data_IF_278502861199
#
_entry.id   IF_278502861199
#
_cell.length_a   1.000
_cell.length_b   1.000
_cell.length_c   1.000
_cell.angle_alpha   90.00
_cell.angle_beta   90.00
_cell.angle_gamma   90.00
#
_symmetry.space_group_name_H-M   'P 1'
#
loop_
_entity.id
_entity.type
_entity.pdbx_description
1 polymer ?
#
# COMPACT_ATOMS: atom_id res chain seq x y z
N UNK A 1 18.11 12.60 11.06
CA UNK A 1 18.93 11.52 10.58
C UNK A 1 18.66 10.69 9.52
N UNK A 2 19.90 9.70 9.09
CA UNK A 2 19.70 9.11 8.29
C UNK A 2 19.32 8.02 7.98
N UNK A 3 18.06 7.12 9.19
CA UNK A 3 17.44 6.29 9.84
C UNK A 3 16.84 5.36 8.10
N UNK A 4 16.19 6.41 7.84
CA UNK A 4 14.89 5.77 7.17
C UNK A 4 15.33 6.63 5.53
N UNK A 5 16.16 6.45 4.58
CA UNK A 5 16.59 7.10 3.48
C UNK A 5 16.35 5.37 2.19
N UNK A 6 16.22 4.06 2.58
CA UNK A 6 16.03 3.20 2.22
C UNK A 6 15.30 3.39 1.02
N UNK A 7 14.66 4.20 0.71
CA UNK A 7 13.63 4.86 -0.25
C UNK A 7 13.75 4.96 -1.30
N UNK A 8 15.46 5.90 -0.88
CA UNK A 8 16.51 6.75 -2.32
C UNK A 8 16.32 6.01 -3.27
N UNK A 9 16.99 4.36 -2.64
CA UNK A 9 17.87 3.68 -4.10
C UNK A 9 16.69 2.44 -3.96
N UNK A 10 15.65 2.66 -3.66
CA UNK A 10 14.65 1.42 -3.76
C UNK A 10 14.08 0.94 -5.00
N UNK A 11 13.50 1.86 -5.94
CA UNK A 11 13.52 1.51 -7.15
C UNK A 11 14.40 0.52 -7.98
N UNK A 12 15.56 0.91 -8.17
CA UNK A 12 16.61 0.29 -8.87
C UNK A 12 17.26 -0.59 -7.92
N UNK A 13 16.65 -1.17 -6.40
CA UNK A 13 17.31 -2.22 -5.67
C UNK A 13 16.32 -3.45 -5.75
N UNK A 14 14.78 -3.36 -6.32
CA UNK A 14 13.90 -4.59 -6.50
C UNK A 14 14.01 -5.19 -7.75
N UNK A 15 14.44 -6.66 -7.60
CA UNK A 15 14.65 -7.50 -8.59
C UNK A 15 13.36 -8.31 -9.45
N UNK A 16 13.78 -9.05 -10.77
CA UNK A 16 13.00 -9.53 -11.14
C UNK A 16 12.01 -10.66 -10.30
N UNK A 17 13.11 -11.42 -9.72
CA UNK A 17 12.91 -12.44 -8.39
C UNK A 17 11.86 -12.16 -7.65
N UNK A 18 12.35 -11.00 -7.25
CA UNK A 18 11.05 -10.05 -5.96
C UNK A 18 9.75 -9.85 -6.53
N UNK A 19 9.88 -9.54 -7.88
CA UNK A 19 8.01 -9.07 -8.69
C UNK A 19 7.66 -10.46 -8.97
N UNK A 20 8.02 -11.24 -9.44
CA UNK A 20 7.59 -12.71 -9.50
C UNK A 20 7.22 -13.22 -8.10
N UNK A 21 7.72 -13.63 -7.05
CA UNK A 21 7.61 -13.72 -6.00
C UNK A 21 6.14 -13.08 -5.56
N UNK A 22 5.87 -11.47 -5.48
CA UNK A 22 4.51 -11.14 -5.26
C UNK A 22 3.66 -11.31 -6.15
N UNK A 23 4.08 -11.25 -7.72
CA UNK A 23 3.21 -11.81 -8.79
C UNK A 23 2.58 -13.37 -8.50
N UNK A 24 2.95 -13.88 -8.08
CA UNK A 24 2.89 -15.98 -7.82
C UNK A 24 1.87 -15.35 -7.05
N UNK A 25 2.00 -14.31 -5.42
CA UNK A 25 0.78 -14.57 -4.14
C UNK A 25 -0.30 -13.81 -4.94
N UNK A 26 0.21 -12.92 -5.73
CA UNK A 26 -0.64 -12.02 -6.59
C UNK A 26 -2.01 -12.67 -6.92
N UNK A 27 -1.01 -13.90 -7.62
CA UNK A 27 -1.96 -14.61 -8.75
C UNK A 27 -2.78 -15.87 -7.69
N UNK A 28 -2.32 -16.30 -6.69
CA UNK A 28 -2.98 -17.30 -5.64
C UNK A 28 -4.47 -16.24 -5.32
N UNK A 29 -4.04 -14.91 -4.25
CA UNK A 29 -5.44 -14.18 -4.69
C UNK A 29 -6.25 -13.80 -5.59
N UNK A 30 -5.84 -13.50 -6.59
CA UNK A 30 -7.10 -13.78 -7.82
C UNK A 30 -7.76 -14.52 -7.79
N UNK A 31 -6.52 -15.93 -8.25
CA UNK A 31 -7.72 -17.10 -8.01
C UNK A 31 -8.96 -17.46 -7.17
N UNK A 32 -8.70 -17.27 -6.20
CA UNK A 32 -9.31 -17.71 -4.56
C UNK A 32 -10.42 -17.11 -3.89
N UNK A 33 -10.13 -15.98 -4.79
CA UNK A 33 -10.97 -14.23 -4.02
C UNK A 33 -11.57 -13.25 -4.84
N UNK A 34 -12.58 -13.46 -4.92
CA UNK A 34 -13.69 -12.75 -5.10
C UNK A 34 -13.70 -11.28 -5.08
N UNK A 35 -13.24 -10.91 -3.36
CA UNK A 35 -12.71 -10.08 -2.98
C UNK A 35 -11.29 -9.89 -1.75
N UNK A 36 -10.42 -8.78 -2.19
CA UNK A 36 -9.46 -9.04 -0.94
C UNK A 36 -9.51 -7.96 -0.11
N UNK A 37 -9.16 -7.73 0.94
CA UNK A 37 -9.35 -6.86 2.35
C UNK A 37 -8.02 -6.18 2.28
N UNK A 38 -7.39 -5.56 2.28
CA UNK A 38 -6.17 -4.63 2.80
C UNK A 38 -6.77 -4.03 3.86
N UNK A 39 -5.78 -4.39 4.91
CA UNK A 39 -6.18 -3.95 6.38
C UNK A 39 -4.80 -3.45 6.96
N UNK A 40 -4.88 -1.77 6.77
CA UNK A 40 -3.29 -1.11 6.99
C UNK A 40 -4.48 0.28 7.24
N UNK A 41 -3.34 1.11 7.57
CA UNK A 41 -3.92 2.75 7.77
C UNK A 41 -2.59 3.26 7.79
N UNK A 42 -2.77 4.54 7.46
CA UNK A 42 -1.28 5.82 6.35
C UNK A 42 -0.80 4.88 5.69
N UNK A 43 0.54 5.29 5.68
CA UNK A 43 1.06 5.00 4.50
C UNK A 43 1.03 2.59 4.69
N UNK A 44 0.28 2.27 4.78
CA UNK A 44 -0.21 0.88 4.87
C UNK A 44 -1.11 1.21 4.09
N UNK A 45 -1.75 1.64 3.84
CA UNK A 45 -2.94 1.50 2.36
C UNK A 45 -2.77 2.84 1.49
N UNK A 46 -2.49 4.45 2.15
CA UNK A 46 -2.49 5.19 1.24
C UNK A 46 -2.14 5.13 -0.25
N UNK A 47 -0.50 4.68 -0.20
CA UNK A 47 0.35 4.83 -1.69
C UNK A 47 -0.23 3.33 -2.37
N UNK A 48 -1.10 2.33 -2.01
CA UNK A 48 -1.29 1.21 -3.00
C UNK A 48 -3.06 1.25 -3.19
N UNK A 49 -3.99 2.53 -2.58
CA UNK A 49 -5.20 3.14 -2.80
C UNK A 49 -4.92 3.82 -3.95
N UNK A 50 -3.75 4.94 -3.79
CA UNK A 50 -3.94 6.06 -4.64
C UNK A 50 -3.91 5.18 -6.22
N UNK A 51 -2.95 4.45 -6.35
CA UNK A 51 -2.47 3.49 -7.67
C UNK A 51 -3.78 3.21 -8.09
N UNK A 52 -4.33 2.10 -7.38
CA UNK A 52 -5.42 1.00 -7.87
C UNK A 52 -6.76 2.38 -8.07
N UNK A 53 -6.95 3.05 -7.07
CA UNK A 53 -8.39 4.07 -7.95
C UNK A 53 -7.99 4.87 -8.93
N UNK A 54 -6.43 5.70 -8.98
CA UNK A 54 -5.76 6.26 -9.93
C UNK A 54 -5.68 5.54 -10.93
N UNK A 55 -5.19 4.49 -11.59
CA UNK A 55 -5.34 3.55 -12.63
C UNK A 55 -6.59 2.72 -13.25
N UNK A 56 -7.43 2.27 -11.88
CA UNK A 56 -8.57 1.88 -11.83
C UNK A 56 -9.92 2.23 -12.77
N UNK A 57 -11.14 1.33 -13.07
CA UNK A 57 -12.25 1.99 -13.28
C UNK A 57 -13.09 2.35 -12.28
N UNK A 58 -13.45 3.38 -12.23
CA UNK A 58 -14.26 4.41 -10.79
C UNK A 58 -15.64 3.07 -10.64
N UNK A 59 -16.20 2.22 -11.79
CA UNK A 59 -17.31 1.44 -11.82
C UNK A 59 -16.98 0.04 -11.52
N UNK A 60 -15.53 -0.22 -11.53
CA UNK A 60 -14.73 -1.89 -11.39
C UNK A 60 -15.78 -2.92 -10.34
N UNK A 61 -16.23 -1.97 -9.35
CA UNK A 61 -16.97 -2.57 -8.43
C UNK A 61 -18.21 -3.65 -8.88
N UNK A 62 -18.91 -2.44 -9.87
CA UNK A 62 -20.54 -2.47 -10.18
C UNK A 62 -20.30 -3.73 -11.61
N UNK A 63 -18.81 -3.81 -12.03
CA UNK A 63 -18.74 -4.73 -13.73
C UNK A 63 -18.80 -6.49 -13.15
N UNK A 64 -19.32 -7.35 -14.03
CA UNK A 64 -20.22 -8.68 -13.49
C UNK A 64 -18.85 -9.52 -13.83
N UNK A 65 -18.18 -9.14 -15.00
CA UNK A 65 -17.19 -9.81 -15.74
C UNK A 65 -15.58 -9.17 -15.08
N UNK A 66 -15.04 -9.58 -13.82
CA UNK A 66 -14.19 -9.19 -13.24
C UNK A 66 -13.25 -10.94 -13.36
N UNK A 67 -12.19 -10.55 -13.95
CA UNK A 67 -10.42 -10.64 -13.83
C UNK A 67 -9.78 -11.08 -12.55
N UNK A 68 -10.03 -9.92 -11.88
CA UNK A 68 -9.17 -9.64 -10.84
C UNK A 68 -10.21 -9.06 -9.41
N UNK A 69 -9.93 -9.72 -7.99
CA UNK A 69 -10.80 -9.26 -6.76
C UNK A 69 -10.80 -7.67 -6.91
N UNK A 70 -12.28 -7.46 -6.20
CA UNK A 70 -12.18 -6.02 -5.65
C UNK A 70 -11.39 -5.79 -4.71
N UNK A 71 -11.00 -4.97 -4.80
CA UNK A 71 -10.13 -4.48 -3.61
C UNK A 71 -10.85 -3.70 -2.60
N UNK A 72 -10.81 -3.94 -1.23
CA UNK A 72 -11.72 -2.93 -0.02
C UNK A 72 -10.38 -2.40 0.85
N UNK A 73 -10.68 -1.63 1.76
CA UNK A 73 -9.41 -1.33 2.73
C UNK A 73 -10.41 -1.45 3.92
N UNK A 74 -9.65 -1.56 4.83
CA UNK A 74 -9.57 -1.38 6.16
C UNK A 74 -8.68 -1.84 7.58
N UNK A 75 -9.43 -0.98 8.29
CA UNK A 75 -8.26 -0.53 10.16
C UNK A 75 -7.67 0.62 9.57
N UNK A 76 -8.08 1.72 8.71
CA UNK A 76 -7.55 3.12 8.49
C UNK A 76 -8.28 3.69 9.17
N UNK A 77 -9.34 3.76 10.29
CA UNK A 77 -10.40 4.22 11.20
C UNK A 77 -11.11 2.96 12.08
N UNK A 78 -11.35 3.34 13.36
CA UNK A 78 -12.80 2.39 14.18
C UNK A 78 -14.05 2.47 13.95
N UNK A 79 -14.40 2.70 12.86
CA UNK A 79 -16.04 3.00 13.17
C UNK A 79 -16.43 2.00 12.52
N UNK A 80 -17.46 1.86 13.94
CA UNK A 80 -18.18 0.98 14.13
C UNK A 80 -19.46 -0.05 12.94
N UNK A 81 -19.89 0.83 12.33
CA UNK A 81 -20.81 1.16 10.75
C UNK A 81 -20.02 0.43 9.84
N UNK A 82 -18.62 0.80 9.43
CA UNK A 82 -18.30 0.77 8.31
C UNK A 82 -17.59 -0.65 8.52
N UNK A 83 -17.71 -1.11 9.58
CA UNK A 83 -16.72 -2.66 10.00
C UNK A 83 -17.72 -3.62 9.77
N UNK A 84 -19.00 -3.18 10.80
CA UNK A 84 -20.35 -4.06 10.44
C UNK A 84 -20.78 -4.14 8.77
N UNK A 85 -20.80 -3.21 7.74
CA UNK A 85 -21.39 -3.60 6.49
C UNK A 85 -20.46 -4.01 5.76
N UNK A 86 -19.03 -3.91 5.87
CA UNK A 86 -17.97 -4.60 5.36
C UNK A 86 -17.87 -5.72 5.70
N UNK A 87 -18.11 -6.65 6.95
CA UNK A 87 -18.31 -7.75 7.66
C UNK A 87 -19.60 -8.56 7.04
N UNK A 88 -20.93 -7.63 6.89
CA UNK A 88 -21.89 -8.07 6.58
C UNK A 88 -21.62 -8.50 5.14
N UNK A 89 -21.40 -7.61 4.08
CA UNK A 89 -21.05 -7.62 3.06
C UNK A 89 -20.42 -8.96 2.41
N UNK A 90 -19.46 -9.17 3.36
CA UNK A 90 -18.36 -10.35 3.29
C UNK A 90 -18.71 -11.74 3.07
N UNK A 91 -20.02 -11.79 3.87
CA UNK A 91 -20.92 -13.34 4.42
C UNK A 91 -20.92 -14.25 3.26
N UNK A 92 -21.35 -13.51 2.14
CA UNK A 92 -21.29 -14.41 0.87
C UNK A 92 -19.99 -14.41 0.30
N UNK A 93 -19.32 -14.35 0.38
CA UNK A 93 -18.47 -13.40 -0.58
C UNK A 93 -16.89 -14.79 -0.45
N UNK A 94 -15.93 -15.41 -1.01
CA UNK A 94 -14.77 -15.63 -1.23
C UNK A 94 -13.66 -14.86 -1.34
N UNK A 95 -13.77 -14.58 0.65
CA UNK A 95 -12.62 -13.20 0.22
C UNK A 95 -11.18 -13.59 0.65
N UNK A 96 -10.29 -12.74 1.05
CA UNK A 96 -8.69 -13.10 1.35
C UNK A 96 -8.28 -11.42 1.91
N UNK A 97 -7.74 -11.39 2.96
CA UNK A 97 -7.06 -10.32 3.56
C UNK A 97 -5.54 -10.45 3.27
N UNK A 98 -5.35 -9.12 3.71
CA UNK A 98 -3.53 -8.67 3.09
C UNK A 98 -3.37 -7.91 4.24
N UNK A 99 -3.32 -8.41 5.39
CA UNK A 99 -2.58 -7.61 6.83
C UNK A 99 -1.77 -6.83 6.83
N UNK A 100 -1.26 -5.49 6.76
CA UNK A 100 -0.03 -4.86 5.99
C UNK A 100 0.06 -3.76 7.79
N UNK A 101 1.30 -4.56 8.44
CA UNK A 101 1.25 -3.60 9.99
C UNK A 101 2.84 -3.75 10.46
N UNK A 102 3.34 -3.07 10.54
CA UNK A 102 4.43 -3.89 10.76
C UNK A 102 4.95 -4.15 12.88
N UNK A 103 4.25 -3.32 12.88
CA UNK A 103 4.15 -3.64 14.78
C UNK A 103 3.23 -4.96 15.11
N UNK A 104 1.96 -4.87 14.26
CA UNK A 104 0.98 -5.71 14.57
C UNK A 104 -0.03 -5.38 16.07
N UNK A 105 0.24 -3.71 16.19
CA UNK A 105 -0.32 -3.42 17.52
C UNK A 105 -0.86 -2.08 17.28
N UNK A 106 -1.12 -1.59 15.99
CA UNK A 106 -1.35 -0.63 15.35
C UNK A 106 -2.68 -1.01 15.72
N UNK A 107 -3.66 -0.03 16.62
CA UNK A 107 -5.05 -0.61 17.14
C UNK A 107 -6.01 -0.82 16.72
N UNK A 108 -6.66 0.17 15.11
CA UNK A 108 -7.33 0.49 14.40
C UNK A 108 -7.14 -1.26 13.23
N UNK A 109 -5.50 -1.09 12.56
CA UNK A 109 -5.45 -2.29 11.65
C UNK A 109 -5.45 -3.57 12.63
N UNK A 110 -5.17 -3.57 13.85
CA UNK A 110 -5.60 -5.08 15.17
C UNK A 110 -6.81 -5.45 15.01
N UNK A 111 -7.60 -4.36 15.30
CA UNK A 111 -9.00 -4.50 15.37
C UNK A 111 -9.90 -5.19 14.15
N UNK A 112 -9.48 -4.41 13.06
CA UNK A 112 -9.89 -5.24 11.53
C UNK A 112 -9.52 -6.06 10.88
N UNK A 113 -7.77 -6.76 11.08
CA UNK A 113 -7.61 -7.72 10.75
C UNK A 113 -8.07 -8.94 12.01
N UNK A 114 -8.03 -8.37 13.06
CA UNK A 114 -9.02 -9.84 14.05
C UNK A 114 -10.48 -10.36 13.69
N UNK A 115 -11.14 -9.67 13.09
CA UNK A 115 -12.58 -9.25 12.65
C UNK A 115 -12.52 -10.49 12.01
N UNK A 116 -11.70 -9.88 10.51
CA UNK A 116 -11.66 -10.39 8.80
C UNK A 116 -11.07 -12.00 8.81
N UNK A 117 -9.74 -12.00 9.86
CA UNK A 117 -9.36 -12.93 10.02
C UNK A 117 -10.30 -14.24 10.34
N UNK A 118 -10.76 -13.86 11.85
CA UNK A 118 -11.91 -14.72 12.47
C UNK A 118 -13.05 -15.30 11.54
N UNK A 119 -13.70 -14.13 10.58
CA UNK A 119 -14.85 -14.41 9.50
C UNK A 119 -14.27 -15.58 8.47
N UNK A 120 -13.02 -14.82 7.89
CA UNK A 120 -11.97 -15.80 6.75
C UNK A 120 -12.39 -17.30 7.10
N UNK A 121 -11.57 -17.60 8.47
CA UNK A 121 -11.60 -18.96 8.96
C UNK A 121 -12.74 -19.73 9.36
N UNK A 122 -13.92 -18.87 9.53
CA UNK A 122 -15.32 -19.47 10.28
C UNK A 122 -16.14 -20.08 8.44
N UNK A 123 -15.34 -19.08 7.37
CA UNK A 123 -16.18 -19.42 5.86
C UNK A 123 -15.64 -20.42 5.34
N UNK A 124 -14.08 -20.53 5.29
CA UNK A 124 -13.62 -21.72 4.26
C UNK A 124 -12.31 -22.75 5.42
N UNK A 125 -13.09 -22.45 6.65
CA UNK A 125 -11.90 -23.35 7.89
C UNK A 125 -10.24 -22.93 7.63
N UNK A 126 -9.66 -23.18 8.98
CA UNK A 126 -8.50 -22.80 8.94
C UNK A 126 -7.18 -22.97 7.80
N UNK A 127 -7.33 -24.21 7.55
CA UNK A 127 -6.43 -24.52 6.50
C UNK A 127 -6.85 -23.70 4.74
N UNK A 128 -7.84 -23.60 4.71
CA UNK A 128 -7.80 -22.89 3.28
C UNK A 128 -7.75 -21.39 3.44
N UNK A 129 -7.80 -20.84 4.70
CA UNK A 129 -7.71 -19.48 5.02
C UNK A 129 -6.43 -19.21 4.91
N UNK A 130 -5.08 -19.89 5.44
CA UNK A 130 -3.94 -19.63 5.45
C UNK A 130 -3.45 -19.07 3.80
N UNK A 131 -3.83 -19.94 2.96
CA UNK A 131 -3.55 -19.56 1.60
C UNK A 131 -4.38 -18.71 1.05
N UNK A 132 -4.82 -17.49 1.78
CA UNK A 132 -5.24 -16.20 1.22
C UNK A 132 -5.40 -14.75 1.91
N UNK A 133 -4.82 -15.34 3.48
CA UNK A 133 -4.76 -14.36 4.58
C UNK A 133 -3.11 -14.09 3.84
N UNK A 134 -2.57 -13.22 4.11
CA UNK A 134 -0.79 -12.68 3.86
C UNK A 134 -0.93 -11.59 4.43
N UNK A 135 0.33 -11.76 5.06
CA UNK A 135 0.99 -11.00 6.15
C UNK A 135 1.69 -9.87 5.72
N UNK A 136 1.79 -8.11 5.51
CA UNK A 136 3.10 -7.66 5.14
C UNK A 136 3.55 -7.15 6.75
N UNK A 137 4.80 -7.51 7.26
CA UNK A 137 5.36 -7.08 8.47
C UNK A 137 6.53 -7.26 8.66
N UNK A 138 7.02 -6.80 10.05
CA UNK A 138 8.21 -7.18 10.43
C UNK A 138 9.28 -8.31 10.17
N UNK A 139 10.30 -8.45 9.97
CA UNK A 139 11.37 -9.63 9.85
C UNK A 139 11.20 -10.56 10.88
N UNK A 140 11.36 -10.18 12.00
CA UNK A 140 11.60 -10.61 13.26
C UNK A 140 10.82 -10.66 14.41
N UNK A 141 9.60 -8.98 14.79
CA UNK A 141 9.20 -9.20 16.08
C UNK A 141 7.69 -8.55 15.36
N UNK A 142 7.49 -8.40 16.72
CA UNK A 142 6.02 -7.76 16.41
C UNK A 142 5.00 -8.85 16.61
N UNK A 143 3.51 -8.47 16.98
CA UNK A 143 2.53 -9.46 17.11
C UNK A 143 1.52 -9.74 15.74
N UNK A 144 1.87 -8.72 14.46
CA UNK A 144 1.46 -9.14 13.12
C UNK A 144 3.06 -10.33 12.82
N UNK A 145 3.73 -10.44 12.95
CA UNK A 145 4.69 -11.08 13.00
C UNK A 145 4.85 -12.75 13.42
N UNK A 146 4.26 -12.54 14.95
CA UNK A 146 4.19 -13.82 15.73
C UNK A 146 2.99 -14.62 15.34
N UNK A 147 1.88 -13.60 14.70
CA UNK A 147 0.68 -14.99 14.59
C UNK A 147 1.06 -15.19 12.87
N UNK A 148 1.43 -14.36 11.95
CA UNK A 148 1.85 -15.10 10.53
C UNK A 148 2.80 -16.61 10.57
N UNK A 149 3.56 -16.37 12.11
CA UNK A 149 4.21 -17.78 11.92
C UNK A 149 3.55 -18.11 12.35
N UNK A 150 2.86 -18.47 13.11
CA UNK A 150 2.04 -19.38 14.24
C UNK A 150 1.29 -19.79 13.25
N UNK A 151 0.26 -19.08 12.53
CA UNK A 151 -0.90 -19.72 11.79
C UNK A 151 -0.43 -20.18 10.48
N UNK A 152 1.03 -20.01 10.19
CA UNK A 152 1.56 -20.78 8.76
C UNK A 152 1.22 -19.58 7.62
N UNK A 153 0.84 -18.36 8.10
CA UNK A 153 0.50 -17.37 6.47
C UNK A 153 1.64 -16.96 5.58
N UNK A 154 1.44 -17.16 4.69
CA UNK A 154 2.54 -16.50 3.59
C UNK A 154 2.78 -14.53 4.09
N UNK A 155 4.24 -14.40 4.05
CA UNK A 155 4.54 -13.15 4.78
C UNK A 155 5.65 -12.47 3.79
N UNK A 156 5.15 -11.18 3.65
CA UNK A 156 6.62 -9.90 3.57
C UNK A 156 6.73 -8.97 4.00
N UNK A 157 7.79 -8.75 4.10
CA UNK A 157 9.06 -8.26 5.20
C UNK A 157 9.01 -6.50 4.57
N UNK A 158 8.26 -6.02 5.45
CA UNK A 158 8.62 -4.49 5.86
C UNK A 158 10.18 -4.18 5.78
N UNK A 159 10.54 -3.25 4.55
CA UNK A 159 12.21 -2.66 5.12
C UNK A 159 12.42 -2.01 6.68
N UNK A 160 13.15 -2.29 7.36
CA UNK A 160 13.56 -1.30 8.48
C UNK A 160 13.75 0.36 8.16
N UNK A 161 13.99 0.46 7.08
CA UNK A 161 15.38 1.46 6.56
C UNK A 161 14.03 2.22 5.86
N UNK A 162 12.52 1.76 5.56
CA UNK A 162 12.13 2.47 4.92
C UNK A 162 10.95 3.14 5.85
N UNK A 163 10.29 4.11 5.92
CA UNK A 163 9.12 4.73 6.57
C UNK A 163 7.80 4.35 5.58
N UNK A 164 6.74 4.49 6.86
CA UNK A 164 5.35 3.60 6.37
C UNK A 164 5.00 4.74 5.23
N UNK A 165 5.05 6.05 4.88
CA UNK A 165 4.59 7.32 3.39
C UNK A 165 5.77 6.94 2.58
N UNK A 166 6.52 6.44 2.45
CA UNK A 166 7.79 5.92 1.32
C UNK A 166 7.57 4.85 0.88
N UNK A 167 6.47 3.74 1.64
CA UNK A 167 6.52 2.32 0.91
C UNK A 167 5.85 1.36 0.22
N UNK A 168 5.11 2.41 -0.33
CA UNK A 168 4.26 1.80 -1.85
C UNK A 168 5.51 0.93 -2.78
N UNK A 169 6.38 1.19 -2.96
CA UNK A 169 6.84 0.24 -3.99
C UNK A 169 7.83 -0.66 -2.71
N UNK A 170 7.36 -1.07 -1.91
CA UNK A 170 7.67 -2.27 -1.09
C UNK A 170 6.90 -3.12 -1.16
N UNK A 171 6.30 -4.33 -0.41
CA UNK A 171 5.52 -5.25 -0.41
C UNK A 171 4.50 -4.59 0.24
N UNK A 172 4.46 -3.43 0.77
CA UNK A 172 3.43 -2.98 1.36
C UNK A 172 2.27 -2.00 0.39
N UNK A 173 2.62 -1.65 -0.52
CA UNK A 173 1.94 -1.58 -2.00
C UNK A 173 1.61 -2.18 -3.11
N UNK A 174 2.85 -2.96 -3.32
CA UNK A 174 3.20 -3.73 -4.85
C UNK A 174 2.29 -4.79 -4.88
N UNK A 175 1.87 -5.49 -3.15
CA UNK A 175 1.40 -6.85 -3.22
C UNK A 175 -0.23 -6.51 -3.77
N UNK A 176 -1.00 -5.92 -2.72
CA UNK A 176 -2.09 -5.14 -3.50
C UNK A 176 -2.01 -4.56 -4.74
N UNK A 177 -1.40 -3.79 -5.26
CA UNK A 177 -1.60 -3.19 -6.83
C UNK A 177 -1.39 -4.57 -7.65
N UNK A 178 -0.79 -5.09 -7.26
CA UNK A 178 -0.79 -6.78 -7.97
C UNK A 178 -1.81 -7.63 -8.39
N UNK A 179 -2.87 -7.57 -7.27
CA UNK A 179 -3.43 -8.22 -6.56
C UNK A 179 -4.57 -7.85 -7.40
N UNK A 180 -4.89 -5.87 -7.60
CA UNK A 180 -5.84 -5.53 -7.89
C UNK A 180 -5.41 -5.67 -10.27
N UNK A 181 -4.33 -6.27 -10.25
CA UNK A 181 -4.46 -6.79 -11.68
C UNK A 181 -3.58 -5.91 -12.29
N UNK A 182 -2.74 -4.46 -11.90
CA UNK A 182 -1.82 -4.06 -12.36
C UNK A 182 -0.71 -4.23 -12.68
N UNK A 183 0.29 -3.23 -13.65
CA UNK A 183 1.32 -3.77 -13.66
C UNK A 183 2.69 -3.52 -12.85
N UNK A 184 2.89 -3.63 -11.72
CA UNK A 184 3.75 -3.43 -11.04
C UNK A 184 5.25 -3.60 -11.66
N UNK A 185 5.73 -3.85 -12.62
CA UNK A 185 7.19 -4.01 -13.22
C UNK A 185 7.25 -2.98 -14.10
N UNK A 186 5.74 -2.54 -14.44
CA UNK A 186 6.19 -1.13 -15.51
C UNK A 186 5.67 0.07 -14.25
N UNK A 187 5.09 -0.05 -13.16
CA UNK A 187 5.25 0.86 -11.84
C UNK A 187 6.44 1.14 -11.12
N UNK A 188 6.84 -0.56 -11.11
CA UNK A 188 8.42 -0.07 -10.36
C UNK A 188 9.71 0.62 -11.56
N UNK A 189 9.55 0.18 -13.12
CA UNK A 189 10.30 0.74 -14.44
C UNK A 189 10.17 2.49 -14.20
N UNK A 190 9.18 2.88 -14.25
CA UNK A 190 8.66 4.42 -14.14
C UNK A 190 9.22 4.99 -12.98
N UNK A 191 9.77 4.53 -11.73
CA UNK A 191 9.54 4.93 -10.44
C UNK A 191 11.43 4.80 -10.67
N UNK A 192 11.95 3.70 -11.05
CA UNK A 192 14.07 3.67 -11.39
C UNK A 192 14.26 4.50 -12.48
N UNK A 193 13.49 4.87 -13.64
CA UNK A 193 13.62 6.29 -14.03
C UNK A 193 13.43 7.63 -13.78
N UNK A 194 12.67 7.57 -12.51
CA UNK A 194 12.29 9.11 -11.73
C UNK A 194 13.46 8.81 -10.89
N UNK A 195 14.25 7.98 -10.63
CA UNK A 195 15.47 7.98 -9.24
C UNK A 195 16.08 8.46 -10.25
N UNK A 196 16.76 7.61 -11.55
CA UNK A 196 17.54 8.31 -12.49
C UNK A 196 17.69 9.45 -12.63
N UNK A 197 16.43 10.33 -13.18
CA UNK A 197 16.18 11.99 -13.41
C UNK A 197 16.93 12.60 -11.94
N UNK A 198 16.50 11.87 -10.48
CA UNK A 198 16.67 13.16 -9.53
C UNK A 198 18.24 12.26 -8.99
N UNK A 199 19.06 11.97 -9.74
CA UNK A 199 20.11 11.51 -9.10
C UNK A 199 21.21 12.67 -8.81
N UNK A 200 21.84 12.34 -8.05
CA UNK A 200 22.32 13.45 -7.28
C UNK A 200 24.26 14.07 -8.57
N UNK A 201 24.07 13.10 -9.43
CA UNK A 201 25.11 13.50 -10.29
C UNK A 201 24.20 14.13 -11.44
N UNK A 202 22.88 14.42 -11.48
CA UNK A 202 22.31 15.24 -12.71
C UNK A 202 22.28 16.68 -12.54
N UNK A 203 22.71 17.40 -13.40
CA UNK A 203 22.46 19.41 -12.83
C UNK A 203 21.69 19.90 -12.61
N UNK A 204 21.94 20.57 -12.22
CA UNK A 204 20.89 21.37 -11.21
C UNK A 204 19.34 21.41 -12.15
N UNK A 205 19.32 21.96 -13.23
CA UNK A 205 18.44 22.41 -14.50
C UNK A 205 17.82 21.32 -14.77
N UNK A 206 18.58 20.25 -14.77
CA UNK A 206 17.51 19.31 -15.73
C UNK A 206 16.85 17.91 -14.21
N UNK A 207 17.40 18.18 -13.00
CA UNK A 207 17.02 17.61 -12.36
C UNK A 207 15.78 18.03 -11.21
N UNK A 208 14.15 17.33 -11.83
CA UNK A 208 13.15 18.09 -11.26
C UNK A 208 12.55 17.69 -9.87
N UNK A 209 13.54 17.01 -8.94
CA UNK A 209 13.03 17.30 -7.53
C UNK A 209 14.10 18.38 -7.18
N UNK A 210 15.32 18.88 -7.79
CA UNK A 210 16.11 19.85 -6.67
C UNK A 210 15.38 21.07 -7.66
N UNK A 211 15.23 21.04 -8.65
CA UNK A 211 14.10 22.25 -9.05
C UNK A 211 12.85 22.39 -8.31
N UNK A 212 12.17 21.60 -8.06
CA UNK A 212 11.46 21.63 -7.60
C UNK A 212 11.27 22.12 -5.70
N UNK A 213 12.03 21.28 -5.27
CA UNK A 213 12.79 21.72 -3.68
C UNK A 213 13.41 23.72 -4.08
N UNK A 214 14.34 23.94 -4.69
CA UNK A 214 14.72 25.73 -5.06
C UNK A 214 13.43 26.44 -4.91
N UNK A 215 12.55 25.86 -5.99
CA UNK A 215 11.13 26.90 -6.30
C UNK A 215 10.54 27.09 -4.82
N UNK A 216 10.57 25.72 -4.06
CA UNK A 216 9.59 25.86 -2.97
C UNK A 216 10.14 26.65 -1.49
N UNK A 217 11.67 26.71 -1.85
CA UNK A 217 12.29 27.27 -0.70
C UNK A 217 12.20 28.64 -1.44
N UNK A 218 12.26 29.43 -2.43
CA UNK A 218 12.09 30.43 -3.02
C UNK A 218 11.08 31.14 -2.41
N UNK A 219 10.01 30.67 -3.03
CA UNK A 219 8.39 31.15 -2.99
C UNK A 219 7.99 31.03 -1.28
N UNK A 220 8.72 30.42 -0.31
CA UNK A 220 8.45 30.42 1.41
C UNK A 220 9.53 31.53 1.67
N UNK A 221 10.62 31.53 1.11
CA UNK A 221 11.82 32.55 1.85
C UNK A 221 11.31 34.30 1.22
N UNK A 222 11.42 34.16 -0.34
CA UNK A 222 11.37 35.66 -1.05
C UNK A 222 10.26 35.98 -1.32
N UNK A 223 9.05 35.34 -1.51
CA UNK A 223 7.71 35.31 -1.98
C UNK A 223 6.97 35.49 -1.07
N UNK A 224 7.05 35.10 0.55
CA UNK A 224 6.12 34.81 1.69
C UNK A 224 5.23 34.43 1.08
N UNK A 225 5.27 32.75 0.27
CA UNK A 225 4.28 31.94 0.16
C UNK A 225 4.20 30.90 1.12
N UNK A 226 3.41 30.67 2.07
CA UNK A 226 3.24 29.98 3.13
C UNK A 226 2.59 28.92 3.06
N UNK A 227 1.58 28.71 2.04
CA UNK A 227 0.83 27.08 1.96
C UNK A 227 0.94 27.14 0.62
N UNK A 228 0.75 25.40 0.35
CA UNK A 228 1.07 25.05 -0.42
C UNK A 228 0.00 24.07 -0.93
N UNK A 229 -0.21 24.29 -2.22
CA UNK A 229 -2.10 23.34 -2.54
C UNK A 229 -1.54 22.26 -3.65
N UNK A 230 -1.99 21.14 -3.21
CA UNK A 230 -2.38 20.08 -4.59
C UNK A 230 -3.85 20.40 -5.00
N UNK A 231 -3.68 20.46 -6.36
CA UNK A 231 -5.00 20.78 -6.77
C UNK A 231 -5.38 19.60 -8.05
N UNK A 232 -6.21 18.87 -8.13
CA UNK A 232 -6.88 17.58 -8.72
C UNK A 232 -8.13 17.97 -10.04
N UNK A 233 -8.22 18.01 -10.89
CA UNK A 233 -9.48 17.90 -11.71
C UNK A 233 -9.12 17.05 -12.14
N UNK A 234 -8.78 15.47 -11.86
CA UNK A 234 -9.09 14.01 -12.64
C UNK A 234 -9.72 13.32 -10.25
N UNK A 235 -10.90 13.17 -10.53
CA UNK A 235 -11.45 12.98 -9.89
C UNK A 235 -10.42 11.43 -8.90
N UNK A 236 -10.20 10.33 -9.69
CA UNK A 236 -9.48 9.52 -9.45
C UNK A 236 -7.76 10.06 -8.78
N UNK A 237 -7.72 10.74 -8.91
CA UNK A 237 -6.49 11.30 -8.33
C UNK A 237 -6.87 11.70 -6.60
N UNK A 238 -7.31 11.80 -6.26
CA UNK A 238 -7.56 11.52 -4.84
C UNK A 238 -7.36 11.63 -3.81
N UNK A 239 -7.17 10.08 -3.85
CA UNK A 239 -6.11 9.73 -2.79
C UNK A 239 -4.49 9.68 -3.20
N UNK A 240 -3.91 10.04 -4.18
CA UNK A 240 -2.84 10.91 -4.69
C UNK A 240 -2.43 11.50 -3.61
N UNK A 241 -3.23 12.66 -3.45
CA UNK A 241 -3.97 13.81 -3.11
C UNK A 241 -3.45 13.68 -1.26
N UNK A 242 -4.34 12.75 -0.96
CA UNK A 242 -4.32 11.89 0.82
C UNK A 242 -3.15 11.25 0.74
N UNK A 243 -2.26 10.77 -0.19
CA UNK A 243 -1.12 9.92 0.47
C UNK A 243 0.10 11.37 0.56
N UNK A 244 0.17 11.96 -0.69
CA UNK A 244 1.02 13.66 -0.45
C UNK A 244 0.71 14.07 0.55
N UNK A 245 -0.59 14.32 1.41
CA UNK A 245 -0.33 15.15 2.68
C UNK A 245 -0.18 14.69 3.17
N UNK A 246 -0.33 13.06 3.53
CA UNK A 246 0.55 12.10 4.67
C UNK A 246 2.50 12.53 4.64
N UNK A 247 3.03 12.56 3.35
CA UNK A 247 4.27 12.55 3.00
C UNK A 247 4.56 13.74 3.49
N UNK A 248 3.72 14.65 3.34
CA UNK A 248 4.55 16.03 3.63
C UNK A 248 4.10 16.38 5.19
N UNK A 249 2.81 15.58 5.55
CA UNK A 249 2.41 16.23 7.40
C UNK A 249 3.42 15.66 8.17
N UNK A 250 3.94 14.26 7.60
CA UNK A 250 5.60 13.22 8.60
C UNK A 250 6.58 13.58 7.84
N UNK A 251 6.87 14.47 7.41
CA UNK A 251 7.99 15.16 6.91
C UNK A 251 8.62 16.08 6.81
N UNK A 252 7.74 17.34 7.23
CA UNK A 252 7.86 19.04 7.13
C UNK A 252 7.17 19.48 8.51
N UNK A 253 6.10 18.62 8.77
CA UNK A 253 5.23 19.23 9.84
C UNK A 253 5.62 18.91 11.59
#
# INVERSE_FOLDING_TARGET
>A
GNDFLGWLHLPSSITPEFLNEIQAVANTLREKCEVVVVAGIGGSYLGARAVIEGLGNSFAWLVNDKKNPTILFAGNNIGEDYLFELTSFLKDKKFGVINISKSGTTTETALAFRLLKKQCEDQRGKEEAKDVIVAVTDAKKGAARTCADKEGYKSFIIPDNVGGRFSVLTPVGLLPIAVAGFDVKQLVAGAADMEKACGKDVAFEENPAAIYAATRQALYTQAGKKIEIVCNFQPKLHYFAEWWKQLYGESEG
#
